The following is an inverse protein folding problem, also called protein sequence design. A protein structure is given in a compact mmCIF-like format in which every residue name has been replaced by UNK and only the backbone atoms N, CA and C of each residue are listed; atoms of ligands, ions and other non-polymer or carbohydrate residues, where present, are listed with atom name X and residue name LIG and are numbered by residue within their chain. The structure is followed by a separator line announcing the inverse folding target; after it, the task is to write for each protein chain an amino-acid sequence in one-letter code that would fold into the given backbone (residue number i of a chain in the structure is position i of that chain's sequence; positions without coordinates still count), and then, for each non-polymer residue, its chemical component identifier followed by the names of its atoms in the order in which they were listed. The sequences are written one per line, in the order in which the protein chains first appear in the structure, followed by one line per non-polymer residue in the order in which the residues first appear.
data_IF_110060174224
#
_entry.id   IF_110060174224
#
_cell.length_a   1.000
_cell.length_b   1.000
_cell.length_c   1.000
_cell.angle_alpha   90.00
_cell.angle_beta   90.00
_cell.angle_gamma   90.00
#
_symmetry.space_group_name_H-M   'P 1'
#
loop_
_entity.id
_entity.type
_entity.pdbx_description
1 polymer ?
#
# COMPACT_ATOMS: atom_id res chain seq x y z
N UNK A 1 -19.42 -15.91 -8.00
CA UNK A 1 -18.72 -16.88 -6.60
C UNK A 1 -18.95 -18.04 -6.52
N UNK A 2 -19.69 -18.91 -7.39
CA UNK A 2 -19.98 -20.33 -7.95
C UNK A 2 -18.41 -20.94 -7.94
N UNK A 3 -18.50 -22.38 -7.55
CA UNK A 3 -17.48 -22.96 -8.12
C UNK A 3 -15.91 -22.95 -6.73
N UNK A 4 -16.08 -22.19 -5.68
CA UNK A 4 -15.08 -21.54 -5.12
C UNK A 4 -15.70 -21.58 -3.94
N UNK A 5 -15.14 -22.60 -2.89
CA UNK A 5 -15.51 -21.99 -1.22
C UNK A 5 -14.32 -21.09 -0.75
N UNK A 6 -15.72 -19.99 -0.23
CA UNK A 6 -15.87 -18.53 0.43
C UNK A 6 -15.67 -19.06 1.98
N UNK A 7 -14.10 -18.68 2.68
CA UNK A 7 -14.29 -19.55 4.08
C UNK A 7 -14.97 -18.01 4.82
N UNK A 8 -15.98 -18.03 5.63
CA UNK A 8 -16.46 -17.14 6.34
C UNK A 8 -16.48 -17.08 7.96
N UNK A 9 -15.21 -16.65 8.62
CA UNK A 9 -14.90 -16.16 9.92
C UNK A 9 -16.66 -16.58 10.83
N UNK A 10 -17.21 -15.60 10.11
CA UNK A 10 -18.48 -14.66 11.02
C UNK A 10 -19.41 -14.20 9.81
N UNK A 11 -20.75 -15.26 9.70
CA UNK A 11 -21.60 -14.77 8.90
C UNK A 11 -21.29 -12.77 8.27
N UNK A 12 -21.04 -13.41 7.08
CA UNK A 12 -20.97 -12.25 6.64
C UNK A 12 -19.29 -11.45 6.24
N UNK A 13 -18.75 -12.19 6.86
CA UNK A 13 -16.96 -11.45 6.90
C UNK A 13 -16.13 -12.39 6.15
N UNK A 14 -16.49 -12.92 4.91
CA UNK A 14 -15.42 -13.44 4.27
C UNK A 14 -13.87 -13.52 4.74
N UNK A 15 -13.36 -14.48 4.90
CA UNK A 15 -11.87 -14.79 4.64
C UNK A 15 -11.15 -14.76 3.42
N UNK A 16 -10.33 -13.57 3.36
CA UNK A 16 -9.27 -13.75 2.44
C UNK A 16 -8.03 -13.99 2.04
N UNK A 17 -7.67 -14.51 3.39
CA UNK A 17 -6.34 -15.18 3.56
C UNK A 17 -6.20 -16.40 2.89
N UNK A 18 -4.48 -16.41 2.47
CA UNK A 18 -4.29 -17.21 1.27
C UNK A 18 -4.81 -19.02 1.88
N UNK A 19 -3.94 -18.52 3.30
CA UNK A 19 -4.23 -20.18 4.30
C UNK A 19 -6.29 -20.40 4.27
N UNK A 20 -6.41 -19.50 4.69
CA UNK A 20 -8.22 -19.67 4.64
C UNK A 20 -8.61 -20.49 3.72
N UNK A 21 -8.33 -19.74 1.93
CA UNK A 21 -8.36 -20.26 0.34
C UNK A 21 -8.35 -21.57 0.78
N UNK A 22 -7.41 -21.50 0.67
CA UNK A 22 -6.52 -22.85 0.47
C UNK A 22 -7.11 -24.15 1.07
N UNK A 23 -7.22 -23.86 2.55
CA UNK A 23 -7.74 -24.83 3.01
C UNK A 23 -9.28 -25.48 2.54
N UNK A 24 -10.12 -24.20 2.98
CA UNK A 24 -11.37 -23.97 2.11
C UNK A 24 -11.73 -24.82 1.15
N UNK A 25 -10.73 -24.78 -0.07
CA UNK A 25 -10.89 -25.18 -1.71
C UNK A 25 -9.60 -26.46 -1.64
N UNK A 26 -9.50 -27.00 -0.56
CA UNK A 26 -8.86 -28.29 -0.30
C UNK A 26 -7.20 -28.25 -1.26
N UNK A 27 -6.57 -27.16 -1.54
CA UNK A 27 -5.16 -27.39 -2.21
C UNK A 27 -4.26 -26.99 -0.47
N UNK A 28 -3.20 -27.42 -1.29
CA UNK A 28 -2.30 -28.07 -0.38
C UNK A 28 -1.46 -26.39 0.06
N UNK A 29 -1.17 -26.39 1.18
CA UNK A 29 -0.36 -25.16 1.71
C UNK A 29 0.15 -25.79 3.13
N UNK A 30 1.13 -26.61 2.82
CA UNK A 30 1.89 -27.34 4.17
C UNK A 30 2.50 -26.51 4.87
N UNK A 31 3.08 -25.56 4.78
CA UNK A 31 3.84 -24.50 5.23
C UNK A 31 3.36 -23.13 5.05
N UNK A 32 2.41 -22.51 5.78
CA UNK A 32 1.81 -20.93 5.29
C UNK A 32 2.58 -20.21 6.12
N UNK A 33 3.28 -19.18 5.75
CA UNK A 33 4.51 -18.24 6.01
C UNK A 33 5.93 -18.81 5.75
N UNK A 34 5.83 -19.69 4.66
CA UNK A 34 7.15 -20.56 3.94
C UNK A 34 7.10 -19.46 2.59
N UNK A 35 8.21 -18.68 2.09
CA UNK A 35 7.73 -18.18 0.81
C UNK A 35 7.61 -18.53 -0.36
N UNK A 36 8.16 -20.12 -0.52
CA UNK A 36 7.74 -21.19 -1.64
C UNK A 36 6.39 -21.61 -1.38
N UNK A 37 5.66 -21.87 -0.42
CA UNK A 37 4.62 -22.66 0.06
C UNK A 37 3.31 -21.21 -0.61
N UNK A 38 3.64 -19.93 0.17
CA UNK A 38 2.75 -19.11 -0.22
C UNK A 38 2.97 -19.22 -1.76
N UNK A 39 3.93 -19.32 -2.56
CA UNK A 39 4.09 -18.76 -4.21
C UNK A 39 3.45 -20.23 -4.76
N UNK A 40 3.20 -21.13 -4.62
CA UNK A 40 3.06 -22.24 -5.05
C UNK A 40 1.23 -22.14 -4.36
N UNK A 41 0.92 -21.93 -3.09
CA UNK A 41 -0.78 -21.23 -3.01
C UNK A 41 -0.99 -20.63 -3.66
N UNK A 42 -0.65 -19.74 -4.28
CA UNK A 42 -0.92 -18.45 -4.75
C UNK A 42 -1.52 -18.81 -6.64
N UNK A 43 -0.45 -19.65 -6.83
CA UNK A 43 -0.22 -20.39 -8.29
C UNK A 43 -1.69 -21.40 -7.93
N UNK A 44 -1.84 -22.13 -7.03
CA UNK A 44 -3.14 -22.89 -6.68
C UNK A 44 -4.08 -22.00 -6.65
N UNK A 45 -4.58 -20.88 -6.32
CA UNK A 45 -5.42 -20.30 -6.15
C UNK A 45 -5.95 -19.19 -7.35
N UNK A 46 -4.71 -18.98 -8.20
CA UNK A 46 -4.64 -18.46 -9.98
C UNK A 46 -5.62 -19.66 -10.51
N UNK A 47 -4.46 -20.70 -10.34
CA UNK A 47 -5.65 -22.04 -11.07
C UNK A 47 -7.14 -22.05 -11.12
N UNK A 48 -7.46 -22.09 -9.55
CA UNK A 48 -8.61 -22.46 -9.09
C UNK A 48 -9.70 -21.49 -10.15
N UNK A 49 -9.49 -19.69 -9.59
CA UNK A 49 -10.63 -19.16 -10.11
C UNK A 49 -10.39 -19.38 -11.90
N UNK A 50 -9.29 -19.69 -12.35
CA UNK A 50 -8.86 -19.64 -14.08
C UNK A 50 -9.92 -20.82 -14.51
N UNK A 51 -10.17 -22.12 -13.46
CA UNK A 51 -11.18 -23.03 -14.03
C UNK A 51 -12.38 -22.83 -13.73
N UNK A 52 -12.56 -21.98 -12.71
CA UNK A 52 -13.88 -21.81 -11.98
C UNK A 52 -15.05 -20.65 -12.36
N UNK A 53 -14.05 -19.64 -13.12
CA UNK A 53 -14.50 -18.08 -13.03
C UNK A 53 -13.43 -17.65 -14.90
N UNK A 54 -13.05 -18.85 -15.78
CA UNK A 54 -12.25 -18.48 -16.63
C UNK A 54 -12.71 -16.70 -17.28
N UNK A 55 -13.67 -16.34 -17.28
CA UNK A 55 -14.05 -15.44 -18.12
C UNK A 55 -13.73 -13.92 -17.36
N UNK A 56 -13.95 -14.33 -15.84
CA UNK A 56 -13.62 -13.36 -15.08
C UNK A 56 -12.04 -12.79 -15.01
N UNK A 57 -11.96 -14.40 -14.87
CA UNK A 57 -9.83 -14.04 -14.62
C UNK A 57 -9.66 -13.13 -15.48
N UNK A 58 -9.74 -14.00 -17.22
CA UNK A 58 -9.30 -13.25 -18.44
C UNK A 58 -9.85 -11.72 -18.53
N UNK A 59 -10.72 -11.28 -17.99
CA UNK A 59 -10.78 -10.15 -17.89
C UNK A 59 -9.96 -9.18 -17.00
N UNK A 60 -9.63 -9.75 -15.91
CA UNK A 60 -9.30 -8.97 -14.73
C UNK A 60 -7.73 -8.92 -15.63
N UNK A 61 -6.97 -10.28 -15.92
CA UNK A 61 -6.11 -9.92 -16.48
C UNK A 61 -6.16 -8.93 -17.79
N UNK A 62 -6.82 -9.13 -18.25
CA UNK A 62 -6.43 -7.68 -19.38
C UNK A 62 -6.60 -6.63 -19.26
N UNK A 63 -7.59 -6.40 -18.41
CA UNK A 63 -7.82 -4.86 -18.11
C UNK A 63 -6.99 -4.44 -16.70
N UNK A 64 -5.71 -5.27 -16.28
CA UNK A 64 -4.85 -4.47 -15.06
C UNK A 64 -3.90 -3.49 -15.75
N UNK A 65 -4.08 -2.99 -16.67
CA UNK A 65 -2.87 -2.12 -17.56
C UNK A 65 -3.89 -0.74 -17.04
N UNK A 66 -2.44 0.02 -17.25
CA UNK A 66 -3.30 1.68 -16.70
C UNK A 66 -4.18 1.95 -17.96
N UNK A 67 -4.08 2.08 -19.05
CA UNK A 67 -4.80 2.67 -20.26
C UNK A 67 -5.86 1.73 -19.88
N UNK A 68 -6.47 0.23 -19.91
CA UNK A 68 -7.59 0.22 -19.77
C UNK A 68 -8.41 0.38 -18.70
N UNK A 69 -7.71 0.56 -17.88
CA UNK A 69 -8.28 1.32 -16.34
C UNK A 69 -8.67 2.89 -16.23
N UNK A 70 -7.98 3.55 -17.59
CA UNK A 70 -7.81 4.93 -17.24
C UNK A 70 -9.30 5.12 -18.62
N UNK A 71 -9.30 4.15 -19.64
CA UNK A 71 -10.31 4.22 -20.18
C UNK A 71 -12.00 4.16 -19.76
N UNK A 72 -11.85 3.44 -18.98
CA UNK A 72 -13.18 3.19 -17.96
C UNK A 72 -13.36 4.38 -16.83
N UNK A 73 -12.61 5.33 -16.03
CA UNK A 73 -12.35 6.30 -15.48
C UNK A 73 -12.24 7.26 -15.78
N UNK A 74 -13.13 7.59 -16.97
CA UNK A 74 -13.28 8.54 -18.40
C UNK A 74 -13.93 9.77 -17.13
N UNK A 75 -12.94 10.69 -17.00
CA UNK A 75 -13.49 12.34 -16.53
C UNK A 75 -14.41 13.02 -17.15
N UNK A 76 -14.48 13.01 -18.56
CA UNK A 76 -15.29 13.79 -19.32
C UNK A 76 -17.11 12.76 -19.43
N UNK A 77 -17.04 12.02 -19.39
CA UNK A 77 -18.11 11.42 -19.65
C UNK A 77 -18.92 11.08 -18.10
N UNK A 78 -17.83 10.78 -17.26
CA UNK A 78 -18.74 10.35 -15.93
C UNK A 78 -19.52 9.18 -15.46
N UNK A 79 -18.86 8.30 -16.27
CA UNK A 79 -19.94 7.10 -16.51
C UNK A 79 -19.56 6.67 -15.19
N UNK A 80 -20.82 5.85 -14.41
CA UNK A 80 -20.26 4.90 -13.85
C UNK A 80 -19.47 3.44 -13.80
N UNK A 81 -19.26 2.98 -12.90
CA UNK A 81 -18.05 2.27 -12.62
C UNK A 81 -18.34 1.18 -11.29
N UNK A 82 -17.99 -0.41 -11.51
CA UNK A 82 -18.59 -0.97 -10.22
C UNK A 82 -16.85 -1.59 -9.95
N UNK A 83 -15.94 -1.17 -8.81
CA UNK A 83 -14.86 -1.33 -8.29
C UNK A 83 -15.10 -2.33 -6.93
N UNK A 84 -13.87 -2.70 -6.75
CA UNK A 84 -13.35 -3.89 -5.85
C UNK A 84 -12.51 -3.32 -5.41
N UNK A 85 -12.24 -2.98 -3.85
CA UNK A 85 -11.09 -2.55 -3.10
C UNK A 85 -11.21 -3.13 -1.68
N UNK A 86 -10.17 -3.84 -0.96
CA UNK A 86 -10.13 -3.52 0.38
C UNK A 86 -10.42 -2.60 1.77
N UNK A 87 -10.23 -1.18 0.65
CA UNK A 87 -10.71 -0.01 1.54
C UNK A 87 -12.12 0.17 1.65
N UNK A 88 -12.95 -0.35 0.69
CA UNK A 88 -14.52 -0.57 0.64
C UNK A 88 -15.17 -1.05 1.54
N UNK A 89 -16.56 -1.22 1.99
CA UNK A 89 -17.04 -1.39 3.22
C UNK A 89 -17.05 -2.85 2.90
N UNK A 90 -16.73 -3.24 3.98
CA UNK A 90 -16.85 -5.12 4.24
C UNK A 90 -18.73 -5.68 3.54
N UNK A 91 -19.18 -4.72 4.63
CA UNK A 91 -20.62 -5.20 4.59
C UNK A 91 -21.32 -5.35 2.45
N UNK A 92 -20.47 -4.18 1.77
CA UNK A 92 -21.01 -4.40 0.17
C UNK A 92 -19.97 -5.57 -0.31
N UNK A 93 -19.22 -6.86 0.87
CA UNK A 93 -18.39 -7.26 -0.12
C UNK A 93 -17.22 -6.78 -0.57
N UNK A 94 -16.51 -5.59 -0.10
CA UNK A 94 -15.44 -4.87 -0.62
C UNK A 94 -16.08 -4.29 -2.12
N UNK A 95 -17.05 -4.39 -2.56
CA UNK A 95 -17.80 -3.79 -3.95
C UNK A 95 -18.68 -2.62 -3.75
N UNK A 96 -18.60 -1.54 -4.64
CA UNK A 96 -19.07 -0.25 -4.47
C UNK A 96 -19.39 0.27 -6.58
N UNK A 97 -20.43 1.05 -6.29
CA UNK A 97 -20.46 1.37 -7.80
C UNK A 97 -19.81 2.83 -7.48
N UNK A 98 -19.11 3.40 -8.29
CA UNK A 98 -18.39 4.58 -8.26
C UNK A 98 -18.38 5.34 -9.48
N UNK A 99 -18.02 6.40 -9.11
CA UNK A 99 -17.96 7.67 -10.04
C UNK A 99 -16.64 8.54 -10.17
N UNK A 100 -16.12 8.76 -11.31
CA UNK A 100 -15.08 9.29 -11.47
C UNK A 100 -15.20 11.06 -11.65
N UNK A 101 -14.52 11.45 -10.63
CA UNK A 101 -14.57 13.29 -10.17
C UNK A 101 -14.05 13.93 -11.12
N UNK A 102 -12.63 13.76 -10.41
CA UNK A 102 -11.46 14.68 -10.83
C UNK A 102 -10.15 13.65 -10.91
N UNK A 103 -9.20 14.15 -11.59
CA UNK A 103 -7.65 13.86 -11.54
C UNK A 103 -6.69 14.06 -10.48
N UNK A 104 -6.03 13.32 -9.89
CA UNK A 104 -5.37 13.68 -8.51
C UNK A 104 -4.20 14.90 -8.89
N UNK A 105 -4.11 16.29 -7.81
CA UNK A 105 -3.31 17.31 -8.37
C UNK A 105 -1.97 16.80 -8.62
N UNK A 106 -0.93 16.13 -7.74
CA UNK A 106 0.18 15.73 -7.93
C UNK A 106 0.22 14.18 -8.24
N UNK A 107 -0.61 13.76 -8.50
CA UNK A 107 -0.57 11.78 -8.97
C UNK A 107 -1.09 11.73 -10.27
N UNK A 108 -0.24 11.49 -11.54
CA UNK A 108 -0.53 11.58 -13.11
C UNK A 108 -1.13 10.08 -13.01
N UNK A 109 -1.05 9.35 -11.94
CA UNK A 109 -1.89 7.81 -11.88
C UNK A 109 -3.00 7.88 -11.00
N UNK A 110 -3.69 8.99 -10.01
CA UNK A 110 -4.44 9.00 -9.10
C UNK A 110 -5.56 9.49 -9.76
N UNK A 111 -6.76 8.85 -9.59
CA UNK A 111 -8.36 9.66 -10.10
C UNK A 111 -8.98 9.26 -9.01
N UNK A 112 -9.55 10.35 -8.55
CA UNK A 112 -10.25 11.00 -7.22
C UNK A 112 -12.16 10.66 -7.98
N UNK A 113 -12.63 9.18 -7.07
CA UNK A 113 -13.36 8.89 -7.16
C UNK A 113 -14.58 8.88 -6.24
N UNK A 114 -15.88 8.81 -6.53
CA UNK A 114 -16.81 9.25 -5.14
C UNK A 114 -17.86 7.73 -5.35
N UNK A 115 -17.64 7.03 -4.03
CA UNK A 115 -18.84 5.84 -3.84
C UNK A 115 -20.49 6.42 -3.80
N UNK A 116 -20.97 6.04 -4.59
CA UNK A 116 -22.47 6.47 -4.88
C UNK A 116 -22.94 5.80 -4.14
N UNK A 117 -23.18 4.87 -3.10
CA UNK A 117 -24.28 4.36 -2.02
C UNK A 117 -24.66 5.08 -1.22
N UNK A 118 -23.43 6.51 -0.81
CA UNK A 118 -23.42 7.31 -0.30
C UNK A 118 -24.26 8.91 -0.39
N UNK A 119 -24.49 9.36 0.66
CA UNK A 119 -25.23 10.86 0.46
C UNK A 119 -23.97 11.81 -0.28
N UNK A 120 -24.27 12.54 -1.36
CA UNK A 120 -23.39 13.68 -1.66
C UNK A 120 -23.24 15.28 -0.99
N UNK A 121 -24.48 15.05 -0.49
CA UNK A 121 -24.76 16.37 0.60
C UNK A 121 -23.72 17.28 0.82
N UNK A 122 -22.68 16.01 1.75
CA UNK A 122 -21.63 16.90 2.70
C UNK A 122 -20.03 17.31 1.57
N UNK A 123 -20.34 16.65 0.42
CA UNK A 123 -19.44 16.98 -0.55
C UNK A 123 -19.87 18.20 -1.14
N UNK A 124 -20.70 18.42 -1.63
CA UNK A 124 -21.45 19.43 -2.49
C UNK A 124 -21.31 20.54 -1.45
N UNK A 125 -21.85 20.30 -0.34
CA UNK A 125 -22.34 21.75 0.61
C UNK A 125 -20.90 22.18 1.88
N UNK A 126 -19.89 21.03 2.05
CA UNK A 126 -18.57 21.92 2.67
C UNK A 126 -17.80 22.23 1.89
N UNK A 127 -16.70 23.27 2.20
CA UNK A 127 -15.98 23.77 1.64
C UNK A 127 -14.63 22.61 1.99
N UNK A 128 -13.65 23.16 0.88
CA UNK A 128 -12.11 21.81 0.97
C UNK A 128 -11.56 21.47 2.30
N UNK A 129 -11.11 22.14 3.26
CA UNK A 129 -11.14 22.13 4.53
C UNK A 129 -11.84 21.48 5.27
N UNK A 130 -13.19 21.58 5.48
CA UNK A 130 -14.10 20.51 6.03
C UNK A 130 -14.41 19.06 5.13
N UNK A 131 -14.30 19.36 3.93
CA UNK A 131 -14.09 17.73 3.38
C UNK A 131 -12.54 17.42 3.70
N UNK A 132 -11.47 17.87 3.90
CA UNK A 132 -9.77 17.53 4.25
C UNK A 132 -10.48 16.98 5.55
N UNK A 133 -10.67 17.33 5.99
CA UNK A 133 -10.54 17.07 8.24
C UNK A 133 -11.58 15.57 7.45
N UNK A 134 -12.39 15.55 7.13
CA UNK A 134 -13.61 14.46 7.19
C UNK A 134 -12.87 13.53 6.34
N UNK A 135 -12.00 13.51 5.30
CA UNK A 135 -11.53 12.59 4.36
C UNK A 135 -10.24 11.74 5.01
N UNK A 136 -9.37 12.81 5.51
CA UNK A 136 -8.10 12.09 6.10
C UNK A 136 -7.97 11.99 7.38
N UNK A 137 -8.94 12.36 8.49
CA UNK A 137 -9.40 11.89 9.92
C UNK A 137 -9.33 10.53 9.99
N UNK A 138 -9.09 9.83 10.85
CA UNK A 138 -9.07 8.13 10.60
C UNK A 138 -10.71 8.59 11.64
N UNK A 139 -11.78 7.04 11.34
CA UNK A 139 -13.37 7.09 11.46
C UNK A 139 -13.08 7.40 13.29
N UNK A 140 -12.15 6.57 14.22
CA UNK A 140 -12.58 6.61 15.42
C UNK A 140 -12.16 7.98 15.78
N UNK A 141 -11.55 8.97 15.43
CA UNK A 141 -11.16 10.63 15.12
C UNK A 141 -12.29 11.67 15.07
N UNK A 142 -13.19 10.99 13.80
CA UNK A 142 -14.23 12.04 13.97
C UNK A 142 -15.16 13.05 14.79
N UNK A 143 -15.07 13.81 14.63
CA UNK A 143 -16.86 14.49 15.34
C UNK A 143 -17.99 13.35 15.89
N UNK A 144 -18.41 13.75 16.98
CA UNK A 144 -19.91 12.37 16.87
C UNK A 144 -20.76 13.46 15.64
N UNK A 145 -21.24 12.11 15.26
CA UNK A 145 -22.19 12.44 14.31
C UNK A 145 -21.78 12.75 12.94
N UNK A 146 -20.38 12.96 12.36
CA UNK A 146 -19.51 13.25 11.24
C UNK A 146 -19.02 12.07 10.42
N UNK A 147 -19.98 11.88 8.91
CA UNK A 147 -19.45 10.55 8.70
C UNK A 147 -18.31 11.25 7.89
N UNK A 148 -17.30 10.40 7.36
CA UNK A 148 -16.54 10.72 6.14
C UNK A 148 -16.84 10.60 5.20
N UNK A 149 -16.55 11.68 4.23
CA UNK A 149 -17.32 11.75 2.79
C UNK A 149 -16.19 10.73 2.17
N UNK A 150 -16.77 9.58 1.59
CA UNK A 150 -16.64 8.62 0.73
C UNK A 150 -15.83 8.66 -0.70
N UNK A 151 -14.80 9.80 -0.42
CA UNK A 151 -14.03 9.89 -1.91
C UNK A 151 -12.74 8.55 -1.51
N UNK A 152 -12.33 8.18 -2.65
CA UNK A 152 -11.34 7.51 -3.10
C UNK A 152 -10.64 7.59 -4.60
N UNK A 153 -9.35 7.56 -3.70
CA UNK A 153 -8.48 7.64 -4.96
C UNK A 153 -8.00 6.69 -5.85
N UNK A 154 -8.45 5.85 -6.97
CA UNK A 154 -8.14 4.93 -7.63
C UNK A 154 -6.67 5.23 -8.27
N UNK A 155 -5.75 4.12 -7.97
CA UNK A 155 -4.33 4.29 -8.46
C UNK A 155 -4.21 3.67 -10.06
N UNK A 156 -4.53 4.05 -10.98
CA UNK A 156 -4.76 3.33 -12.32
C UNK A 156 -3.49 2.68 -12.08
N UNK A 157 -2.11 2.47 -11.66
CA UNK A 157 -1.40 1.74 -12.12
C UNK A 157 -1.01 0.46 -11.56
N UNK A 158 -1.83 0.64 -10.06
CA UNK A 158 -1.53 -0.16 -9.21
C UNK A 158 -2.30 -1.88 -9.67
N UNK A 159 -3.25 -1.90 -10.69
CA UNK A 159 -4.11 -2.90 -11.18
C UNK A 159 -5.38 -3.01 -10.40
N UNK A 160 -6.09 -2.03 -10.07
CA UNK A 160 -7.28 -1.84 -9.77
C UNK A 160 -8.32 -2.47 -10.58
N UNK A 161 -8.94 -3.24 -9.32
CA UNK A 161 -10.16 -4.11 -10.30
C UNK A 161 -11.36 -2.94 -10.55
N UNK A 162 -11.35 -2.48 -11.73
CA UNK A 162 -12.91 -1.67 -12.29
C UNK A 162 -13.42 -2.55 -13.30
N UNK A 163 -14.76 -2.66 -13.44
CA UNK A 163 -15.57 -3.09 -14.14
C UNK A 163 -16.86 -2.15 -14.50
N UNK A 164 -17.52 -2.61 -15.55
CA UNK A 164 -18.77 -1.85 -15.62
C UNK A 164 -19.54 -2.39 -14.86
N UNK A 165 -20.44 -0.76 -14.37
CA UNK A 165 -21.78 -1.19 -13.73
C UNK A 165 -22.66 -1.53 -14.16
N UNK A 166 -22.79 -2.39 -15.20
CA UNK A 166 -23.76 -3.12 -15.54
C UNK A 166 -23.85 -4.37 -15.26
N UNK A 167 -22.13 -5.11 -14.66
CA UNK A 167 -22.15 -6.38 -13.83
C UNK A 167 -23.53 -6.22 -12.63
N UNK A 168 -23.56 -5.27 -11.65
CA UNK A 168 -24.57 -5.06 -10.80
C UNK A 168 -26.04 -5.09 -11.15
N UNK A 169 -26.19 -6.23 -11.58
CA UNK A 169 -27.99 -6.26 -11.57
C UNK A 169 -28.49 -6.19 -10.57
N UNK A 170 -29.94 -7.02 -10.40
CA UNK A 170 -30.63 -6.83 -9.28
C UNK A 170 -30.40 -7.73 -8.66
N UNK A 171 -30.01 -8.87 -8.87
CA UNK A 171 -29.38 -9.98 -7.84
C UNK A 171 -28.22 -9.95 -7.32
N UNK A 172 -26.91 -9.61 -8.07
CA UNK A 172 -25.99 -8.79 -7.39
C UNK A 172 -25.78 -7.61 -6.38
N UNK A 173 -26.57 -6.90 -7.06
CA UNK A 173 -27.40 -5.37 -6.06
C UNK A 173 -27.81 -5.73 -4.60
N UNK A 174 -28.35 -6.81 -4.48
CA UNK A 174 -29.08 -7.84 -3.73
C UNK A 174 -28.22 -8.21 -2.38
N UNK A 175 -27.02 -8.75 -3.51
CA UNK A 175 -25.93 -9.62 -2.99
C UNK A 175 -25.23 -8.55 -2.19
N UNK A 176 -24.79 -7.50 -2.41
CA UNK A 176 -23.92 -6.64 -2.13
C UNK A 176 -24.50 -5.53 -1.24
N UNK A 177 -26.04 -5.49 -1.07
CA UNK A 177 -26.64 -4.68 0.00
C UNK A 177 -26.30 -3.12 -0.93
N UNK A 178 -26.58 -3.13 -2.10
CA UNK A 178 -26.30 -2.11 -3.20
C UNK A 178 -27.82 -1.54 -3.40
N UNK A 179 -28.05 0.03 -3.66
CA UNK A 179 -29.33 0.22 -3.75
C UNK A 179 -28.73 1.36 -4.73
N UNK A 180 -29.59 0.80 -5.79
CA UNK A 180 -29.30 0.82 -7.71
C UNK A 180 -29.81 2.55 -7.58
N UNK A 181 -31.30 2.24 -7.16
CA UNK A 181 -32.24 3.49 -7.63
C UNK A 181 -31.34 4.51 -6.35
N UNK A 182 -30.94 5.07 -5.67
CA UNK A 182 -30.03 5.52 -4.56
C UNK A 182 -28.45 5.92 -5.75
N UNK A 183 -28.11 4.96 -6.07
CA UNK A 183 -26.63 5.56 -6.70
C UNK A 183 -27.04 5.92 -8.27
N UNK A 184 -28.00 6.17 -9.00
CA UNK A 184 -28.56 6.20 -9.94
C UNK A 184 -28.57 8.01 -9.56
N UNK A 185 -29.59 7.98 -8.55
CA UNK A 185 -30.17 9.32 -8.04
C UNK A 185 -28.60 10.20 -8.16
N UNK A 186 -27.75 10.00 -6.93
CA UNK A 186 -26.73 10.44 -6.73
C UNK A 186 -25.56 10.54 -7.52
N UNK A 187 -25.89 10.41 -9.13
CA UNK A 187 -25.31 10.13 -9.93
C UNK A 187 -25.60 11.23 -10.89
N UNK A 188 -27.16 11.25 -11.04
CA UNK A 188 -27.47 12.64 -11.86
C UNK A 188 -27.41 13.82 -11.36
N UNK A 189 -26.91 13.59 -9.58
CA UNK A 189 -27.31 14.84 -8.74
C UNK A 189 -25.36 15.51 -9.51
N UNK A 190 -25.01 14.29 -9.14
CA UNK A 190 -23.05 14.55 -9.24
C UNK A 190 -22.59 15.02 -10.54
N UNK A 191 -23.26 14.42 -11.57
CA UNK A 191 -23.14 14.74 -13.36
C UNK A 191 -23.62 16.45 -13.21
N UNK A 192 -24.63 16.60 -12.93
CA UNK A 192 -24.72 18.21 -13.56
C UNK A 192 -23.89 19.28 -12.44
N UNK A 193 -22.46 18.90 -11.94
CA UNK A 193 -21.57 19.76 -11.19
C UNK A 193 -20.47 19.71 -11.25
N UNK A 194 -19.30 20.62 -11.75
CA UNK A 194 -18.26 20.52 -11.24
C UNK A 194 -17.88 20.65 -10.13
N UNK A 195 -17.05 19.32 -9.62
CA UNK A 195 -16.69 19.35 -8.33
C UNK A 195 -14.30 19.33 -8.45
N UNK A 196 -14.71 19.78 -9.55
CA UNK A 196 -12.85 19.55 -9.93
C UNK A 196 -11.88 20.10 -9.42
N UNK A 197 -12.30 21.85 -9.59
CA UNK A 197 -11.49 22.76 -8.62
C UNK A 197 -11.38 22.32 -6.86
N UNK A 198 -12.75 22.29 -6.73
CA UNK A 198 -12.78 21.65 -4.54
C UNK A 198 -12.12 20.83 -4.59
N UNK A 199 -12.26 19.82 -5.63
CA UNK A 199 -11.22 18.33 -4.91
C UNK A 199 -9.77 18.54 -5.30
N UNK A 200 -9.33 18.96 -6.32
CA UNK A 200 -8.35 19.61 -6.77
C UNK A 200 -7.18 20.75 -5.11
N UNK A 201 -8.08 20.94 -4.92
CA UNK A 201 -7.59 21.82 -3.22
C UNK A 201 -7.90 20.90 -1.57
N UNK A 202 -8.79 20.22 -1.93
CA UNK A 202 -8.50 19.27 -1.20
C UNK A 202 -7.71 18.48 -0.85
N UNK A 203 -7.60 17.19 -2.16
CA UNK A 203 -6.08 16.64 -2.37
C UNK A 203 -4.78 16.86 -2.87
N UNK A 204 -4.69 18.56 -2.94
CA UNK A 204 -3.56 19.56 -2.71
C UNK A 204 -2.25 18.27 -1.43
N UNK A 205 -1.44 18.33 -2.04
CA UNK A 205 -0.31 17.54 -0.53
C UNK A 205 -0.19 18.78 -0.03
N UNK A 206 -0.25 18.07 1.67
CA UNK A 206 0.87 18.40 2.99
C UNK A 206 1.78 18.19 2.43
N UNK A 207 3.02 19.25 2.80
CA UNK A 207 4.64 19.36 2.71
C UNK A 207 4.64 18.45 4.13
N UNK A 208 4.90 16.99 4.18
CA UNK A 208 5.48 16.56 5.24
C UNK A 208 6.97 17.43 5.76
N UNK A 209 6.94 17.33 6.61
CA UNK A 209 8.72 17.27 6.96
C UNK A 209 9.30 16.38 6.05
N UNK A 210 10.77 16.72 5.05
CA UNK A 210 11.61 16.12 4.42
C UNK A 210 12.44 14.72 5.37
N UNK A 211 11.85 13.69 5.15
CA UNK A 211 12.96 12.34 5.85
C UNK A 211 14.36 13.17 4.85
N UNK A 212 15.16 12.93 6.14
CA UNK A 212 16.70 13.43 6.04
C UNK A 212 17.72 12.17 5.22
N UNK A 213 17.11 10.61 5.68
CA UNK A 213 17.68 9.71 5.26
C UNK A 213 17.56 8.99 3.71
N UNK A 214 18.11 9.32 3.08
CA UNK A 214 17.73 8.78 1.69
C UNK A 214 17.00 7.57 1.55
N UNK A 215 17.35 6.61 2.17
CA UNK A 215 16.65 4.98 2.19
C UNK A 215 15.52 4.99 2.75
N UNK A 216 14.86 6.22 2.84
CA UNK A 216 13.31 6.64 3.20
C UNK A 216 12.56 7.61 2.35
N UNK A 217 13.57 7.95 1.17
CA UNK A 217 13.04 8.84 0.22
C UNK A 217 13.04 8.24 -0.97
N UNK A 218 12.78 7.04 -1.19
CA UNK A 218 12.38 6.13 -2.46
C UNK A 218 10.85 6.69 -3.53
N UNK A 219 10.09 7.48 -2.77
CA UNK A 219 9.13 8.49 -3.81
C UNK A 219 9.53 9.74 -3.63
N UNK A 220 10.70 10.00 -3.21
CA UNK A 220 11.26 12.07 -3.14
C UNK A 220 11.08 12.48 -4.61
N UNK A 221 11.00 11.27 -5.71
CA UNK A 221 11.62 11.75 -7.34
C UNK A 221 12.13 10.63 -7.64
N UNK A 222 12.31 10.71 -9.77
CA UNK A 222 13.03 9.94 -10.05
C UNK A 222 14.39 9.97 -10.12
N UNK A 223 15.15 9.05 -10.33
CA UNK A 223 16.55 9.53 -10.92
C UNK A 223 16.75 10.55 -12.27
N UNK A 224 17.15 11.29 -12.09
CA UNK A 224 17.70 12.23 -13.48
C UNK A 224 18.18 11.26 -14.53
N UNK A 225 17.48 11.48 -15.74
CA UNK A 225 18.28 10.77 -17.13
C UNK A 225 20.09 10.60 -17.14
N UNK A 226 21.08 11.55 -16.58
CA UNK A 226 22.18 12.04 -16.37
C UNK A 226 22.86 10.40 -15.90
N UNK A 227 21.96 10.27 -14.56
CA UNK A 227 22.40 9.44 -13.69
C UNK A 227 22.50 7.99 -13.93
N UNK A 228 21.32 7.65 -14.98
CA UNK A 228 20.94 6.16 -15.47
C UNK A 228 21.98 5.44 -15.56
N UNK A 229 22.86 5.90 -15.96
CA UNK A 229 24.44 5.50 -17.14
C UNK A 229 25.09 4.55 -15.35
N UNK A 230 25.73 5.33 -14.62
CA UNK A 230 25.98 5.23 -13.33
C UNK A 230 25.49 4.12 -12.63
N UNK A 231 24.52 3.72 -12.60
CA UNK A 231 23.73 2.77 -11.81
C UNK A 231 24.25 0.98 -12.36
N UNK A 232 24.59 1.07 -13.54
CA UNK A 232 25.22 -0.31 -14.38
C UNK A 232 26.71 -0.26 -13.89
N UNK A 233 27.28 0.65 -14.00
CA UNK A 233 28.38 0.74 -13.56
C UNK A 233 29.04 0.58 -11.98
N UNK A 234 27.95 0.88 -11.17
CA UNK A 234 28.15 0.98 -9.63
C UNK A 234 27.58 -0.59 -9.13
N UNK A 235 26.70 -1.05 -10.01
CA UNK A 235 26.26 -2.94 -10.13
C UNK A 235 27.38 -3.53 -9.96
N UNK A 236 28.39 -3.36 -10.65
CA UNK A 236 29.01 -4.20 -11.70
C UNK A 236 30.98 -3.85 -10.63
N UNK A 237 30.79 -2.42 -10.32
CA UNK A 237 32.04 -2.74 -9.45
C UNK A 237 32.31 -3.20 -8.48
N UNK A 238 33.62 -3.34 -8.34
CA UNK A 238 34.16 -4.58 -6.95
C UNK A 238 34.75 -3.12 -5.91
N UNK A 239 35.08 -4.25 -4.87
CA UNK A 239 35.84 -3.03 -3.85
C UNK A 239 36.75 -2.35 -4.37
N UNK A 240 37.47 -2.70 -4.61
CA UNK A 240 38.82 -1.97 -5.49
C UNK A 240 38.46 -0.81 -6.49
N UNK A 241 37.34 -1.09 -7.23
CA UNK A 241 36.82 -0.06 -8.36
C UNK A 241 35.96 1.16 -7.05
N UNK A 242 35.50 0.50 -6.22
CA UNK A 242 34.90 1.84 -5.00
C UNK A 242 35.90 2.51 -4.26
N UNK A 243 37.30 2.11 -4.36
CA UNK A 243 38.45 2.48 -3.62
C UNK A 243 39.04 3.40 -4.68
N UNK A 244 39.22 3.01 -5.90
CA UNK A 244 40.03 3.69 -7.01
C UNK A 244 39.36 5.08 -7.66
N UNK A 245 37.76 4.22 -7.90
CA UNK A 245 37.34 5.26 -8.96
C UNK A 245 36.35 6.09 -7.94
N UNK A 246 35.90 7.42 -8.34
CA UNK A 246 34.53 8.01 -7.69
C UNK A 246 33.71 7.98 -8.69
N UNK A 247 32.52 7.61 -8.20
CA UNK A 247 31.30 7.61 -8.84
C UNK A 247 30.40 9.00 -7.82
N UNK A 248 29.42 9.43 -8.89
CA UNK A 248 28.87 10.54 -8.46
C UNK A 248 27.75 10.91 -9.14
N UNK A 249 26.82 11.14 -8.51
CA UNK A 249 25.36 11.42 -9.08
C UNK A 249 25.02 12.77 -8.87
N UNK A 250 24.13 13.23 -9.93
CA UNK A 250 24.09 14.46 -9.96
C UNK A 250 22.72 14.80 -8.50
N UNK A 251 21.76 13.57 -8.30
CA UNK A 251 21.12 12.88 -7.19
C UNK A 251 21.72 13.30 -5.97
N UNK A 252 21.72 14.16 -4.94
CA UNK A 252 22.16 13.88 -3.87
C UNK A 252 21.63 12.38 -2.85
N UNK A 253 20.46 12.04 -2.88
CA UNK A 253 20.02 10.82 -2.40
C UNK A 253 21.10 9.29 -2.76
N UNK A 254 21.21 9.40 -4.22
CA UNK A 254 22.28 8.57 -4.43
C UNK A 254 23.15 8.25 -4.51
N UNK A 255 23.92 9.72 -3.61
CA UNK A 255 25.49 9.65 -3.33
C UNK A 255 25.12 8.58 -1.47
N UNK A 256 24.38 9.17 -0.54
CA UNK A 256 24.22 8.59 0.74
C UNK A 256 23.84 7.41 0.53
N UNK A 257 22.81 6.78 -0.80
CA UNK A 257 22.78 5.74 -0.83
C UNK A 257 23.78 4.66 -1.24
N UNK A 258 24.53 5.02 -2.08
CA UNK A 258 26.11 4.33 -2.96
C UNK A 258 27.15 4.80 -1.34
N UNK A 259 27.14 5.13 -0.07
CA UNK A 259 27.91 5.05 0.82
C UNK A 259 27.47 4.34 1.50
N UNK A 260 26.31 4.20 1.80
CA UNK A 260 25.49 3.06 2.36
C UNK A 260 25.58 1.75 1.95
N UNK A 261 25.99 1.91 0.74
CA UNK A 261 25.79 0.56 -0.46
C UNK A 261 26.97 0.00 -0.05
N UNK A 262 28.24 0.71 -0.28
CA UNK A 262 29.22 0.25 0.08
C UNK A 262 29.87 -0.27 1.47
N UNK A 263 29.26 0.35 2.31
CA UNK A 263 29.41 0.69 3.67
C UNK A 263 28.91 -1.22 4.44
N UNK A 264 27.73 -1.70 3.62
CA UNK A 264 27.28 -2.74 3.99
C UNK A 264 27.49 -3.84 3.34
N UNK A 265 27.89 -4.31 2.02
CA UNK A 265 28.36 -5.11 0.76
C UNK A 265 30.01 -4.53 0.38
N UNK A 266 30.39 -3.76 0.79
CA UNK A 266 32.02 -3.62 0.15
C UNK A 266 32.79 -2.91 1.96
N UNK A 267 32.74 -3.36 2.71
CA UNK A 267 33.33 -2.32 4.04
C UNK A 267 34.93 -1.94 3.80
N UNK A 268 35.74 -2.93 3.19
CA UNK A 268 36.86 -2.59 2.94
C UNK A 268 37.50 -1.69 1.83
N UNK A 269 35.91 -1.62 1.23
CA UNK A 269 36.77 -0.05 0.21
C UNK A 269 36.21 1.08 1.02
N UNK A 270 35.93 1.28 2.27
CA UNK A 270 36.24 2.78 2.94
C UNK A 270 37.10 2.92 3.57
N UNK A 271 37.19 4.34 3.57
CA UNK A 271 38.46 5.36 4.37
C UNK A 271 38.00 4.67 5.89
N UNK A 272 38.87 5.14 7.11
CA UNK A 272 38.86 5.21 8.20
C UNK A 272 38.46 6.35 9.05
N UNK A 273 38.14 7.61 7.67
CA UNK A 273 36.54 8.41 8.27
C UNK A 273 35.46 8.22 7.81
N UNK A 274 35.34 7.54 6.62
CA UNK A 274 34.19 6.92 6.18
C UNK A 274 34.10 5.68 6.98
N UNK A 275 34.24 4.78 7.42
CA UNK A 275 34.13 4.10 8.91
C UNK A 275 33.40 4.23 9.94
N UNK A 276 34.11 5.80 10.31
CA UNK A 276 33.73 6.09 11.64
C UNK A 276 32.20 7.02 11.35
N UNK A 277 32.43 7.63 9.98
CA UNK A 277 30.99 8.12 9.30
C UNK A 277 29.76 7.00 9.44
N UNK A 278 30.15 5.84 8.63
CA UNK A 278 28.99 4.53 8.80
C UNK A 278 28.76 4.13 10.60
N UNK A 279 30.04 4.12 11.14
CA UNK A 279 29.30 4.02 12.84
C UNK A 279 28.50 4.87 13.52
N UNK A 280 28.68 6.06 13.31
CA UNK A 280 27.67 7.16 13.87
C UNK A 280 26.43 7.13 13.36
N UNK A 281 26.21 6.64 12.33
CA UNK A 281 25.30 6.69 11.25
C UNK A 281 24.23 5.42 11.93
N UNK A 282 24.78 4.21 11.98
CA UNK A 282 24.78 3.21 12.69
C UNK A 282 23.82 3.48 13.85
N UNK A 283 24.86 4.40 14.94
CA UNK A 283 24.40 4.12 16.23
C UNK A 283 22.81 5.33 16.54
N UNK A 284 23.08 6.33 15.44
CA UNK A 284 21.78 7.47 15.10
C UNK A 284 20.87 6.95 14.56
N UNK A 285 20.82 5.67 14.16
CA UNK A 285 19.60 4.29 13.64
C UNK A 285 18.99 4.08 14.61
N UNK A 286 20.00 3.21 15.42
CA UNK A 286 19.85 2.23 16.80
C UNK A 286 19.33 3.08 17.99
N UNK A 287 19.57 4.85 17.75
CA UNK A 287 19.22 5.45 19.09
C UNK A 287 18.27 6.37 19.20
N UNK A 288 17.71 6.74 18.02
CA UNK A 288 17.68 8.02 17.93
C UNK A 288 15.65 8.14 16.98
N UNK A 289 14.74 8.06 17.88
CA UNK A 289 13.65 8.13 17.34
C UNK A 289 13.13 8.65 16.30
N UNK A 290 14.17 9.91 15.71
CA UNK A 290 13.66 10.47 15.00
C UNK A 290 14.44 10.21 13.47
N UNK A 291 14.87 8.65 13.70
CA UNK A 291 15.79 8.42 12.42
C UNK A 291 14.87 7.50 11.84
N UNK A 292 13.85 7.50 12.10
CA UNK A 292 12.46 6.74 11.32
C UNK A 292 13.11 5.40 11.38
N UNK A 293 13.52 4.40 12.25
CA UNK A 293 14.00 3.08 12.28
C UNK A 293 13.61 2.49 13.54
N UNK A 294 13.13 1.58 13.99
CA UNK A 294 12.99 0.81 15.41
C UNK A 294 14.57 1.16 15.93
N UNK A 295 14.50 2.03 17.32
CA UNK A 295 15.20 1.75 18.75
C UNK A 295 15.69 1.23 19.44
N UNK A 296 17.11 0.96 19.72
CA UNK A 296 17.24 -0.20 20.80
C UNK A 296 16.29 -0.45 22.12
N UNK A 297 15.83 0.64 22.33
CA UNK A 297 14.90 1.12 23.76
C UNK A 297 13.77 0.45 23.06
N UNK A 298 13.07 0.91 21.83
CA UNK A 298 11.71 0.85 21.73
C UNK A 298 11.31 -1.03 21.00
N UNK A 299 12.33 -1.73 20.75
CA UNK A 299 12.08 -2.98 20.49
C UNK A 299 12.66 -3.66 21.55
N UNK A 300 13.58 -2.90 22.38
CA UNK A 300 13.71 -3.79 24.27
C UNK A 300 11.85 -3.42 24.67
N UNK A 301 11.68 -2.43 24.59
CA UNK A 301 9.95 -2.17 25.56
C UNK A 301 9.06 -3.68 24.77
N UNK A 302 9.36 -3.67 23.33
CA UNK A 302 8.38 -4.46 22.70
C UNK A 302 8.17 -5.82 23.09
N UNK A 303 9.65 -6.27 23.25
CA UNK A 303 10.40 -7.63 23.24
C UNK A 303 9.85 -7.94 24.69
N UNK A 304 9.63 -6.70 26.00
CA UNK A 304 9.47 -7.12 27.31
C UNK A 304 7.37 -7.26 27.19
N UNK A 305 7.22 -6.52 26.56
CA UNK A 305 5.70 -6.44 26.54
C UNK A 305 4.98 -7.74 25.54
N UNK A 306 6.14 -8.75 24.99
CA UNK A 306 5.39 -9.64 23.98
C UNK A 306 5.68 -10.79 24.91
N UNK A 307 6.75 -10.87 25.79
CA UNK A 307 7.69 -11.96 26.30
C UNK A 307 6.67 -12.31 27.47
N UNK A 308 5.67 -11.13 28.51
CA UNK A 308 5.07 -11.12 29.40
C UNK A 308 3.93 -11.62 28.73
N UNK A 309 3.69 -12.22 27.73
CA UNK A 309 2.16 -13.21 27.28
C UNK A 309 2.47 -14.35 27.20
N UNK A 310 1.57 -15.01 28.55
CA UNK A 310 1.78 -16.35 28.76
C UNK A 310 1.19 -16.97 28.04
N UNK A 311 0.37 -16.89 26.74
CA UNK A 311 -0.26 -17.30 25.91
C UNK A 311 0.34 -18.12 24.33
N UNK A 312 1.77 -17.07 24.53
CA UNK A 312 2.92 -17.74 23.89
C UNK A 312 3.47 -19.07 23.48
N UNK A 313 3.34 -19.72 22.54
CA UNK A 313 3.80 -20.69 21.84
C UNK A 313 5.51 -20.78 22.44
N UNK A 314 5.60 -22.09 22.52
CA UNK A 314 7.55 -22.06 22.87
C UNK A 314 8.10 -21.76 21.49
N UNK A 315 8.08 -22.25 20.31
CA UNK A 315 8.30 -21.23 19.42
C UNK A 315 8.86 -20.09 19.12
N UNK A 316 7.48 -18.62 19.46
CA UNK A 316 7.49 -17.88 19.66
C UNK A 316 8.26 -16.67 20.75
N UNK A 317 8.00 -17.41 21.50
CA UNK A 317 8.95 -16.95 22.71
C UNK A 317 10.40 -17.20 23.06
N UNK A 318 11.00 -18.38 21.73
CA UNK A 318 12.31 -19.01 21.02
C UNK A 318 12.59 -17.81 20.17
N UNK A 319 12.19 -17.45 19.16
CA UNK A 319 12.32 -16.16 18.53
C UNK A 319 12.18 -15.11 19.02
N UNK A 320 11.49 -14.27 20.01
CA UNK A 320 11.67 -13.36 21.07
C UNK A 320 13.00 -13.55 21.78
N UNK A 321 13.77 -14.56 22.28
CA UNK A 321 14.37 -14.71 23.18
C UNK A 321 15.53 -14.28 22.11
N UNK A 322 15.90 -14.90 21.11
CA UNK A 322 16.72 -14.69 19.97
C UNK A 322 16.82 -13.71 19.81
N UNK A 323 15.62 -12.60 19.64
CA UNK A 323 15.92 -11.10 18.95
C UNK A 323 16.21 -10.62 20.46
N UNK A 324 16.03 -10.90 20.96
CA UNK A 324 16.86 -10.34 22.40
C UNK A 324 18.42 -10.51 22.62
N UNK A 325 19.18 -11.61 22.24
CA UNK A 325 19.88 -12.53 22.30
C UNK A 325 21.19 -11.58 21.06
N UNK A 326 20.20 -11.57 20.22
CA UNK A 326 20.45 -10.57 19.04
C UNK A 326 20.97 -9.28 19.07
N UNK A 327 19.82 -8.36 19.68
CA UNK A 327 19.80 -7.34 20.06
C UNK A 327 20.87 -6.51 20.98
N UNK A 328 21.17 -7.48 22.67
CA UNK A 328 22.45 -7.17 23.20
C UNK A 328 23.72 -7.24 22.29
N UNK A 329 24.15 -8.53 21.02
CA UNK A 329 25.01 -8.59 20.45
C UNK A 329 25.04 -7.00 19.75
N UNK A 330 24.16 -6.73 19.11
CA UNK A 330 24.23 -5.35 18.24
C UNK A 330 24.87 -4.17 19.42
N UNK A 331 23.96 -4.21 20.93
CA UNK A 331 24.53 -2.84 21.73
C UNK A 331 25.71 -3.43 22.03
N UNK A 332 26.62 -4.07 22.23
CA UNK A 332 27.70 -4.24 22.32
C UNK A 332 28.77 -4.46 21.26
N UNK A 333 28.37 -4.63 20.06
CA UNK A 333 29.16 -3.86 18.69
C UNK A 333 28.80 -2.40 18.32
N UNK A 334 28.24 -1.51 18.54
CA UNK A 334 27.99 -0.28 18.76
C UNK A 334 28.87 0.08 19.72
N UNK A 335 28.48 -0.40 21.01
CA UNK A 335 29.23 0.16 22.12
C UNK A 335 27.93 1.15 22.59
N UNK A 336 26.55 0.92 23.25
CA UNK A 336 25.31 1.50 23.04
C UNK A 336 25.17 0.98 24.69
#
# INVERSE_FOLDING_TARGET
PEGIEWPDHESGRPSFRLEDLTAANGLAHEAAHDALSDVTATIAMAKLVKEKQPRLFDYALQNRGKKQVAAMLDLKARKPFFHISGMLAKEQLYGALMMPLAQHPTNSNGIICFDLSADPEALVSLNEHQIRDRVFTASADLPEGAERIPLKVIHINKAPVVTTHKLVDTATAKRLDIDLERCERNWQRLSSMDLSDKLQLVFREQKFPPKSDAEQQLYGGFLPNQDKGLLDDVRRATASDFSQQQFYFADQRYNQLLFSYRARYFPESLSAEEQQTWLESCRWRLTDEQSGYLTLQQNRRTLDQLLADTSLSDHKRGVLQALESWSATVTQQFGL
#
